data_IF_482895077951
#
_entry.id   IF_482895077951
#
_cell.length_a   1.000
_cell.length_b   1.000
_cell.length_c   1.000
_cell.angle_alpha   90.00
_cell.angle_beta   90.00
_cell.angle_gamma   90.00
#
_symmetry.space_group_name_H-M   'P 1'
#
loop_
_entity.id
_entity.type
_entity.pdbx_description
1 polymer ?
#
# COMPACT_ATOMS: atom_id res chain seq x y z
N UNK A 1 50.86 44.31 15.37
CA UNK A 1 49.97 43.84 15.79
C UNK A 1 49.16 44.20 14.23
N UNK A 2 49.12 43.79 13.09
CA UNK A 2 48.41 44.42 11.83
C UNK A 2 46.76 44.02 11.86
N UNK A 3 46.25 45.16 12.40
CA UNK A 3 44.55 44.99 11.66
C UNK A 3 44.39 44.80 10.46
N UNK A 4 43.63 43.53 9.86
CA UNK A 4 43.30 42.75 8.76
C UNK A 4 42.04 43.87 8.29
N UNK A 5 42.09 44.31 7.22
CA UNK A 5 40.93 45.69 7.04
C UNK A 5 40.61 44.45 6.28
N UNK A 6 39.39 43.97 6.68
CA UNK A 6 38.41 43.79 5.80
C UNK A 6 37.70 43.99 4.47
N UNK A 7 38.01 43.82 3.23
CA UNK A 7 37.04 44.32 2.24
C UNK A 7 36.28 44.65 2.12
N UNK A 8 35.54 46.39 1.75
CA UNK A 8 33.90 46.53 1.52
C UNK A 8 33.13 45.72 0.90
N UNK A 9 33.61 44.97 -0.20
CA UNK A 9 33.41 44.44 -0.70
C UNK A 9 33.04 42.43 -0.67
N UNK A 10 34.12 42.18 0.46
CA UNK A 10 34.07 40.85 1.09
C UNK A 10 32.96 41.23 2.16
N UNK A 11 32.52 42.05 2.66
CA UNK A 11 31.68 42.45 3.99
C UNK A 11 30.53 42.35 2.68
N UNK A 12 30.15 43.20 2.13
CA UNK A 12 28.98 43.03 1.12
C UNK A 12 28.47 41.34 0.48
N UNK A 13 29.19 40.94 0.15
CA UNK A 13 29.43 39.49 -0.31
C UNK A 13 28.39 38.24 0.91
N UNK A 14 29.41 39.12 1.86
CA UNK A 14 28.97 37.95 3.54
C UNK A 14 27.72 38.41 3.31
N UNK A 15 27.40 39.73 3.40
CA UNK A 15 25.75 40.36 3.86
C UNK A 15 24.73 39.88 2.94
N UNK A 16 24.64 39.56 1.51
CA UNK A 16 24.33 39.40 0.25
C UNK A 16 23.95 37.93 0.29
N UNK A 17 24.59 37.39 1.21
CA UNK A 17 24.14 35.92 1.02
C UNK A 17 23.27 35.42 2.58
N UNK A 18 23.87 36.10 3.78
CA UNK A 18 22.79 36.44 4.79
C UNK A 18 21.45 36.11 4.62
N UNK A 19 21.10 37.25 3.85
CA UNK A 19 19.88 37.36 3.42
C UNK A 19 19.17 36.71 2.59
N UNK A 20 20.21 36.47 1.60
CA UNK A 20 19.36 34.96 0.12
C UNK A 20 19.15 33.93 1.18
N UNK A 21 19.94 33.32 1.99
CA UNK A 21 19.56 32.13 3.18
C UNK A 21 18.50 32.40 3.88
N UNK A 22 18.62 33.46 4.56
CA UNK A 22 17.19 34.05 5.46
C UNK A 22 16.00 34.29 4.58
N UNK A 23 15.73 34.67 3.58
CA UNK A 23 14.79 34.55 2.58
C UNK A 23 14.30 33.23 1.81
N UNK A 24 15.39 32.32 1.66
CA UNK A 24 15.16 30.90 1.40
C UNK A 24 14.68 29.93 2.57
N UNK A 25 14.76 30.41 3.88
CA UNK A 25 14.62 29.36 4.87
C UNK A 25 13.12 29.94 5.54
N UNK A 26 12.83 31.36 5.58
CA UNK A 26 11.80 32.16 6.04
C UNK A 26 10.86 31.16 4.60
N UNK A 27 11.07 31.44 3.33
CA UNK A 27 10.19 31.08 2.44
C UNK A 27 9.63 29.64 2.48
N UNK A 28 10.71 28.89 2.99
CA UNK A 28 10.35 27.10 3.33
C UNK A 28 9.69 27.05 4.56
N UNK A 29 9.88 27.74 5.49
CA UNK A 29 9.02 27.64 7.16
C UNK A 29 7.49 28.34 6.78
N UNK A 30 7.73 28.58 5.67
CA UNK A 30 6.36 29.99 5.38
C UNK A 30 5.08 28.68 4.69
N UNK A 31 6.07 27.96 3.82
CA UNK A 31 5.44 26.68 2.49
C UNK A 31 5.34 25.73 3.40
N UNK A 32 6.08 25.54 4.73
CA UNK A 32 5.40 23.85 5.14
C UNK A 32 4.44 24.67 6.15
N UNK A 33 4.70 26.26 6.63
CA UNK A 33 3.24 26.60 7.73
C UNK A 33 2.01 26.34 6.93
N UNK A 34 2.05 26.99 5.83
CA UNK A 34 0.88 26.81 4.77
C UNK A 34 0.62 25.36 4.74
N UNK A 35 0.97 24.64 4.39
CA UNK A 35 0.50 23.21 3.66
C UNK A 35 -0.16 23.03 4.88
N UNK A 36 0.29 22.86 6.48
CA UNK A 36 -0.47 22.09 7.42
C UNK A 36 -1.36 23.10 7.87
N UNK A 37 -1.46 24.22 7.75
CA UNK A 37 -2.34 25.09 7.74
C UNK A 37 -3.66 25.43 6.92
N UNK A 38 -3.28 24.31 5.56
CA UNK A 38 -4.92 24.80 4.53
C UNK A 38 -5.32 23.67 5.11
N UNK A 39 -6.65 24.56 5.51
CA UNK A 39 -7.96 23.86 5.48
C UNK A 39 -8.35 22.75 5.04
N UNK A 40 -8.17 21.53 5.72
CA UNK A 40 -8.78 20.41 5.50
C UNK A 40 -10.45 20.85 4.90
N UNK A 41 -10.46 20.38 3.29
CA UNK A 41 -11.95 20.54 3.48
C UNK A 41 -12.08 19.01 3.08
N UNK A 42 -13.55 18.71 3.65
CA UNK A 42 -14.01 16.73 3.54
C UNK A 42 -14.66 17.11 2.05
N UNK A 43 -14.23 15.72 1.29
CA UNK A 43 -14.48 15.59 -0.36
C UNK A 43 -15.08 14.21 -0.22
N UNK A 44 -15.67 13.57 0.61
CA UNK A 44 -16.31 13.07 0.87
C UNK A 44 -16.41 11.68 1.52
N UNK A 45 -16.95 11.17 2.00
CA UNK A 45 -16.69 9.42 2.75
C UNK A 45 -17.06 8.45 2.43
N UNK A 46 -16.17 7.06 2.99
CA UNK A 46 -16.08 6.09 2.40
C UNK A 46 -17.84 5.51 2.76
N UNK A 47 -18.23 4.94 1.48
CA UNK A 47 -19.42 4.26 1.44
C UNK A 47 -19.66 2.97 1.80
N UNK A 48 -18.41 1.66 0.75
CA UNK A 48 -18.17 0.36 0.69
C UNK A 48 -16.74 0.39 0.74
N UNK A 49 -16.73 -0.73 1.29
CA UNK A 49 -15.12 -1.16 1.46
C UNK A 49 -14.72 -3.54 0.60
N UNK A 50 -13.99 -2.97 0.04
CA UNK A 50 -14.28 -4.56 -0.16
C UNK A 50 -12.31 -5.19 -0.53
N UNK A 51 -12.36 -6.09 0.00
CA UNK A 51 -11.10 -6.83 0.09
C UNK A 51 -10.79 -7.99 -0.68
N UNK A 52 -10.09 -8.30 -1.67
CA UNK A 52 -9.73 -9.59 -2.38
C UNK A 52 -8.94 -10.64 -1.88
N UNK A 53 -9.34 -11.28 -0.97
CA UNK A 53 -7.96 -12.56 -0.30
C UNK A 53 -7.50 -12.91 -1.59
N UNK A 54 -7.78 -13.64 -3.02
CA UNK A 54 -7.58 -14.07 -3.98
C UNK A 54 -7.54 -12.56 -5.10
N UNK A 55 -6.30 -12.70 -5.83
CA UNK A 55 -6.20 -12.14 -6.71
C UNK A 55 -7.15 -12.31 -7.62
N UNK A 56 -8.03 -11.18 -8.34
CA UNK A 56 -8.61 -11.17 -9.29
C UNK A 56 -10.25 -12.15 -9.22
N UNK A 57 -10.43 -12.87 -8.21
CA UNK A 57 -11.60 -13.42 -7.67
C UNK A 57 -12.84 -12.97 -6.66
N UNK A 58 -13.75 -12.81 -6.57
CA UNK A 58 -15.04 -12.15 -5.93
C UNK A 58 -14.49 -11.72 -4.76
N UNK A 59 -14.73 -10.19 -4.79
CA UNK A 59 -14.46 -9.39 -3.24
C UNK A 59 -15.52 -9.81 -1.67
N UNK A 60 -15.13 -9.43 -0.71
CA UNK A 60 -15.69 -9.65 0.26
C UNK A 60 -16.55 -8.00 0.61
N UNK A 61 -17.19 -7.62 1.12
CA UNK A 61 -17.94 -6.18 1.57
C UNK A 61 -17.55 -6.68 3.00
N UNK A 62 -16.72 -5.14 3.18
CA UNK A 62 -16.17 -5.48 4.92
C UNK A 62 -16.77 -4.10 5.83
N UNK A 63 -16.76 -4.23 6.88
CA UNK A 63 -17.44 -2.68 7.72
C UNK A 63 -16.31 -2.01 8.07
N UNK A 64 -14.71 -2.35 8.30
CA UNK A 64 -14.15 -1.90 8.62
C UNK A 64 -12.67 -3.07 8.14
N UNK A 65 -11.54 -2.49 7.98
CA UNK A 65 -10.13 -3.10 7.46
C UNK A 65 -8.91 -1.95 7.98
N UNK A 66 -7.64 -2.87 8.52
CA UNK A 66 -6.37 -2.03 9.09
C UNK A 66 -5.82 -1.83 8.09
N UNK A 67 -5.07 -0.52 7.70
CA UNK A 67 -4.48 0.08 6.99
C UNK A 67 -3.02 -0.52 7.22
N UNK A 68 -2.43 -1.61 6.61
CA UNK A 68 -1.29 -1.83 6.45
C UNK A 68 -0.15 -1.55 6.12
N UNK A 69 1.34 -1.68 6.07
CA UNK A 69 2.25 -1.31 4.79
C UNK A 69 1.84 -1.93 3.51
N UNK A 70 1.52 -3.04 4.02
CA UNK A 70 1.45 -3.82 2.51
C UNK A 70 0.02 -4.54 2.01
N UNK A 71 -0.91 -3.43 1.90
CA UNK A 71 -2.43 -3.70 1.49
C UNK A 71 -3.52 -3.72 2.91
N UNK A 72 -4.48 -3.94 2.94
CA UNK A 72 -5.29 -3.69 3.92
C UNK A 72 -5.80 -5.04 4.33
N UNK A 73 -6.72 -5.20 5.79
CA UNK A 73 -6.54 -6.58 6.39
C UNK A 73 -8.07 -6.55 6.99
N UNK A 74 -8.42 -7.63 7.37
CA UNK A 74 -9.38 -8.15 7.91
C UNK A 74 -9.62 -9.12 8.74
N UNK A 75 -9.51 -9.30 10.41
CA UNK A 75 -10.56 -10.73 10.49
C UNK A 75 -9.35 -11.89 10.20
N UNK A 76 -7.78 -11.81 10.09
CA UNK A 76 -7.19 -12.90 9.01
C UNK A 76 -6.82 -12.47 7.55
N UNK A 77 -7.74 -12.03 6.61
CA UNK A 77 -7.88 -11.76 5.43
C UNK A 77 -6.94 -11.11 4.91
N UNK A 78 -5.99 -10.98 4.12
CA UNK A 78 -5.66 -9.75 3.36
C UNK A 78 -5.41 -9.55 1.99
N UNK A 79 -5.68 -8.29 1.86
CA UNK A 79 -5.78 -7.86 0.43
C UNK A 79 -4.91 -8.44 -0.77
N UNK A 80 -5.47 -9.31 -1.46
CA UNK A 80 -4.12 -9.81 -2.70
C UNK A 80 -3.25 -10.89 -2.34
N UNK A 81 -3.57 -11.49 -0.77
CA UNK A 81 -2.48 -12.08 -0.55
C UNK A 81 -2.44 -14.00 -1.14
N UNK A 82 -3.38 -14.23 -2.18
CA UNK A 82 -3.67 -15.32 -2.81
C UNK A 82 -2.89 -15.09 -4.17
N UNK A 83 -2.80 -16.40 -4.65
CA UNK A 83 -2.92 -16.25 -6.46
C UNK A 83 -3.13 -17.34 -6.79
N UNK A 84 -3.57 -17.63 -8.07
CA UNK A 84 -4.02 -18.88 -8.75
C UNK A 84 -3.34 -19.23 -9.73
N UNK A 85 -2.91 -20.07 -9.83
CA UNK A 85 -1.59 -20.48 -10.49
C UNK A 85 -1.98 -21.63 -11.31
N UNK A 86 -1.66 -21.73 -12.61
CA UNK A 86 -1.79 -22.93 -13.44
C UNK A 86 -0.61 -23.91 -13.47
N UNK A 87 -0.66 -25.18 -12.48
CA UNK A 87 0.68 -25.84 -12.62
C UNK A 87 1.59 -26.24 -13.63
N UNK A 88 0.28 -26.48 -14.94
CA UNK A 88 0.99 -27.47 -16.24
C UNK A 88 1.75 -26.12 -17.12
N UNK A 89 1.45 -25.15 -16.59
CA UNK A 89 1.72 -24.07 -17.62
C UNK A 89 2.76 -23.07 -17.40
N UNK A 90 4.12 -23.92 -16.47
CA UNK A 90 4.86 -22.74 -16.09
C UNK A 90 4.45 -21.86 -15.20
N UNK A 91 3.38 -22.46 -13.82
CA UNK A 91 3.30 -21.69 -13.03
C UNK A 91 2.29 -20.06 -13.19
N UNK A 92 2.10 -19.56 -14.89
CA UNK A 92 1.86 -18.89 -14.91
C UNK A 92 0.32 -18.56 -14.35
N UNK A 93 0.33 -17.13 -13.94
CA UNK A 93 -0.99 -16.68 -13.29
C UNK A 93 -2.11 -16.59 -13.80
N UNK A 94 -3.17 -17.20 -12.98
CA UNK A 94 -4.62 -17.01 -13.64
C UNK A 94 -4.79 -15.47 -13.63
N UNK A 95 -5.36 -14.76 -14.67
CA UNK A 95 -5.53 -13.58 -14.86
C UNK A 95 -7.19 -13.31 -14.95
N UNK A 96 -7.73 -12.45 -14.75
CA UNK A 96 -9.23 -12.09 -14.26
C UNK A 96 -9.55 -11.42 -15.99
N UNK A 97 -8.63 -11.50 -16.78
CA UNK A 97 -8.52 -10.79 -18.08
C UNK A 97 -9.04 -12.16 -19.03
N UNK A 98 -8.25 -12.83 -18.72
CA UNK A 98 -8.08 -14.68 -19.40
C UNK A 98 -9.02 -15.27 -19.40
N UNK A 99 -9.94 -14.75 -17.77
CA UNK A 99 -10.94 -16.20 -17.16
C UNK A 99 -11.32 -15.05 -16.20
N UNK A 100 -12.76 -14.42 -16.82
CA UNK A 100 -13.71 -13.61 -15.86
C UNK A 100 -14.25 -13.75 -15.28
N UNK A 101 -14.59 -15.34 -15.42
CA UNK A 101 -15.41 -16.59 -14.43
C UNK A 101 -14.98 -16.19 -13.06
N UNK A 102 -13.49 -16.27 -12.71
CA UNK A 102 -12.49 -16.18 -11.59
C UNK A 102 -13.56 -15.27 -10.79
N UNK A 103 -14.06 -13.79 -11.02
CA UNK A 103 -14.82 -12.75 -10.41
C UNK A 103 -16.29 -13.63 -9.42
N UNK A 104 -16.64 -14.89 -9.78
CA UNK A 104 -17.37 -15.89 -9.40
C UNK A 104 -16.80 -16.50 -8.28
N UNK A 105 -15.89 -16.68 -7.90
CA UNK A 105 -15.48 -17.64 -6.68
C UNK A 105 -15.39 -16.73 -5.61
N UNK A 106 -15.84 -17.39 -4.71
CA UNK A 106 -15.68 -16.59 -2.80
C UNK A 106 -14.34 -17.05 -2.49
N UNK A 107 -13.99 -16.35 -1.56
CA UNK A 107 -12.45 -17.02 -1.06
C UNK A 107 -12.46 -16.04 0.11
N UNK A 108 -12.61 -16.99 1.60
CA UNK A 108 -12.28 -16.43 2.85
C UNK A 108 -11.26 -17.32 3.79
N UNK A 109 -10.55 -16.40 4.89
CA UNK A 109 -9.91 -17.12 5.58
C UNK A 109 -10.45 -17.39 7.40
N UNK A 110 -10.97 -18.03 7.68
CA UNK A 110 -11.06 -18.34 8.65
C UNK A 110 -10.83 -19.47 9.66
N UNK A 111 -9.94 -18.60 10.70
CA UNK A 111 -9.07 -19.55 11.75
C UNK A 111 -7.71 -20.47 10.85
N UNK A 112 -6.84 -19.79 9.96
CA UNK A 112 -6.23 -20.03 9.33
C UNK A 112 -6.28 -21.35 8.08
N UNK A 113 -8.13 -21.22 8.26
CA UNK A 113 -7.97 -22.02 6.69
C UNK A 113 -8.70 -21.33 5.88
N UNK A 114 -7.83 -21.24 4.74
CA UNK A 114 -8.51 -20.79 3.32
C UNK A 114 -9.76 -21.73 2.87
N UNK A 115 -10.61 -21.21 3.04
CA UNK A 115 -11.79 -21.53 2.13
C UNK A 115 -11.97 -21.07 0.69
N UNK A 116 -12.28 -21.68 -0.33
CA UNK A 116 -12.56 -21.21 -1.63
C UNK A 116 -13.58 -21.55 -2.15
N UNK A 117 -14.76 -21.03 -2.85
CA UNK A 117 -16.07 -21.62 -3.13
C UNK A 117 -16.49 -21.38 -4.40
N UNK A 118 -16.83 -22.48 -5.39
CA UNK A 118 -17.08 -22.01 -7.17
C UNK A 118 -18.82 -21.22 -6.51
N UNK A 119 -18.70 -21.10 -7.83
CA UNK A 119 -20.30 -20.51 -7.91
C UNK A 119 -21.42 -21.66 -8.29
N UNK A 120 -20.80 -22.76 -8.69
CA UNK A 120 -21.60 -24.16 -8.05
C UNK A 120 -21.76 -24.91 -7.15
N UNK A 121 -21.31 -24.40 -6.08
CA UNK A 121 -21.23 -24.98 -4.74
C UNK A 121 -19.97 -25.94 -4.36
N UNK A 122 -18.80 -26.04 -5.54
CA UNK A 122 -17.71 -27.06 -5.15
C UNK A 122 -17.08 -25.99 -4.25
N UNK A 123 -16.43 -26.56 -2.92
CA UNK A 123 -15.46 -25.71 -2.24
C UNK A 123 -14.18 -26.39 -2.12
N UNK A 124 -13.09 -25.92 -2.05
CA UNK A 124 -11.97 -26.35 -1.05
C UNK A 124 -11.39 -25.91 0.18
N UNK A 125 -11.11 -26.35 0.69
CA UNK A 125 -10.65 -25.91 2.28
C UNK A 125 -8.53 -26.56 2.28
N UNK A 126 -7.89 -25.16 2.33
CA UNK A 126 -6.35 -25.48 2.69
C UNK A 126 -6.04 -25.10 4.11
N UNK A 127 -5.70 -25.61 5.17
CA UNK A 127 -5.40 -25.23 6.39
C UNK A 127 -3.96 -25.00 6.16
N UNK A 128 -3.52 -23.43 6.02
CA UNK A 128 -2.53 -22.64 6.15
C UNK A 128 -1.21 -23.17 6.68
N UNK A 129 -1.43 -23.41 7.97
CA UNK A 129 -0.09 -23.68 9.13
C UNK A 129 0.32 -25.00 8.26
N UNK A 130 -0.76 -25.88 7.95
CA UNK A 130 -0.13 -27.27 7.19
C UNK A 130 0.08 -27.33 6.05
N UNK A 131 0.23 -26.35 5.13
CA UNK A 131 1.31 -25.43 4.05
C UNK A 131 2.48 -25.00 4.76
N UNK A 132 2.72 -24.11 5.20
CA UNK A 132 3.90 -23.64 5.75
C UNK A 132 4.50 -24.78 6.92
N UNK A 133 4.09 -25.66 7.62
CA UNK A 133 4.82 -26.77 8.29
C UNK A 133 5.38 -27.99 6.97
N UNK A 134 4.85 -28.28 6.40
CA UNK A 134 5.25 -28.30 4.94
C UNK A 134 6.63 -27.62 3.53
N UNK A 135 6.37 -26.71 4.66
CA UNK A 135 7.63 -26.01 3.25
C UNK A 135 7.21 -25.93 1.98
N UNK A 136 5.63 -25.51 1.54
CA UNK A 136 5.02 -25.85 0.07
C UNK A 136 4.49 -24.33 -0.47
N UNK A 137 5.38 -23.06 0.81
CA UNK A 137 4.68 -21.88 0.44
C UNK A 137 6.22 -21.31 -0.99
N UNK A 138 5.07 -21.23 -1.80
CA UNK A 138 5.52 -20.80 -3.06
C UNK A 138 5.06 -19.44 -2.84
N UNK A 139 6.18 -18.42 -3.41
CA UNK A 139 6.08 -16.55 -3.62
C UNK A 139 6.36 -16.59 -5.04
N UNK A 140 5.26 -16.02 -5.06
CA UNK A 140 4.61 -14.88 -6.33
C UNK A 140 5.65 -14.01 -6.52
N UNK A 141 7.15 -13.72 -7.30
CA UNK A 141 8.06 -12.34 -7.32
C UNK A 141 7.43 -11.76 -8.56
#
# INVERSE_FOLDING_TARGET
MGTLKINQATVNFMTSSIVVIGVFVIYQLRKRYNYWNNEFKEVGSVKDLFLYPIKSAKSMNVEWMDCLKNGSQFKGNKDRHFLIVDENADHLFFRGKQYPKMVLIESQVIDDILIIKTPNGNSVKVNLKDVENRNDVRNAM
#
